data_IF_500093292721
#
_entry.id   IF_500093292721
#
_cell.length_a   1.000
_cell.length_b   1.000
_cell.length_c   1.000
_cell.angle_alpha   90.00
_cell.angle_beta   90.00
_cell.angle_gamma   90.00
#
_symmetry.space_group_name_H-M   'P 1'
#
loop_
_entity.id
_entity.type
_entity.pdbx_description
1 polymer ?
#
# COMPACT_ATOMS: atom_id res chain seq x y z
N UNK A 1 5.94 1.20 26.71
CA UNK A 1 5.46 0.49 25.73
C UNK A 1 4.72 1.19 24.55
N UNK A 2 6.28 1.67 23.32
CA UNK A 2 6.08 2.28 22.17
C UNK A 2 5.47 1.13 21.21
N UNK A 3 3.46 1.32 21.35
CA UNK A 3 2.68 1.02 20.15
C UNK A 3 3.10 1.24 18.98
N UNK A 4 3.86 0.82 17.64
CA UNK A 4 4.27 0.65 16.70
C UNK A 4 3.28 0.87 16.13
N UNK A 5 2.38 2.18 15.43
CA UNK A 5 0.81 1.96 14.97
C UNK A 5 1.51 1.35 13.42
N UNK A 6 0.41 0.16 12.84
CA UNK A 6 0.64 -0.54 11.80
C UNK A 6 0.48 0.69 10.24
N UNK A 7 1.36 1.00 9.38
CA UNK A 7 1.27 0.97 8.05
C UNK A 7 -0.54 1.81 7.52
N UNK A 8 -1.32 0.74 8.00
CA UNK A 8 -2.59 1.01 7.58
C UNK A 8 -3.21 2.13 8.44
N UNK A 9 -3.06 1.94 9.60
CA UNK A 9 -3.15 3.39 10.64
C UNK A 9 -3.31 4.49 10.31
N UNK A 10 -1.16 4.39 9.88
CA UNK A 10 -1.12 5.38 9.71
C UNK A 10 -1.55 6.27 8.60
N UNK A 11 -1.78 5.40 7.23
CA UNK A 11 -2.25 5.87 5.90
C UNK A 11 -3.77 6.21 6.48
N UNK A 12 -4.58 5.72 7.50
CA UNK A 12 -6.16 6.38 7.99
C UNK A 12 -5.90 7.43 8.20
N UNK A 13 -4.87 7.95 9.62
CA UNK A 13 -4.63 9.21 10.03
C UNK A 13 -4.25 10.23 8.87
N UNK A 14 -3.51 10.04 8.10
CA UNK A 14 -2.82 11.11 7.04
C UNK A 14 -3.76 11.35 6.61
N UNK A 15 -4.89 10.53 5.96
CA UNK A 15 -6.16 10.29 4.82
C UNK A 15 -7.40 11.05 5.63
N UNK A 16 -6.86 11.36 7.00
CA UNK A 16 -8.25 11.46 7.90
C UNK A 16 -7.96 13.40 7.77
N UNK A 17 -6.64 13.31 8.01
CA UNK A 17 -5.77 14.50 8.47
C UNK A 17 -5.92 15.61 6.79
N UNK A 18 -5.83 14.99 5.70
CA UNK A 18 -6.02 15.40 4.52
C UNK A 18 -7.67 15.52 4.12
N UNK A 19 -8.40 14.98 4.76
CA UNK A 19 -9.69 15.53 4.17
C UNK A 19 -10.28 16.33 5.34
N UNK A 20 -9.86 16.68 6.22
CA UNK A 20 -9.66 17.66 7.22
C UNK A 20 -9.29 19.15 6.49
N UNK A 21 -8.47 19.04 6.11
CA UNK A 21 -8.40 20.25 5.26
C UNK A 21 -9.28 20.83 4.32
N UNK A 22 -10.80 20.23 4.33
CA UNK A 22 -11.20 20.43 3.50
C UNK A 22 -12.18 21.38 3.61
N UNK A 23 -12.82 21.20 5.31
CA UNK A 23 -13.25 22.21 6.20
C UNK A 23 -12.90 23.03 6.44
N UNK A 24 -10.90 22.91 7.01
CA UNK A 24 -10.42 24.20 7.60
C UNK A 24 -10.10 25.22 6.15
N UNK A 25 -9.98 24.46 5.24
CA UNK A 25 -9.99 25.62 3.45
C UNK A 25 -11.36 26.38 3.37
N UNK A 26 -12.77 25.94 3.81
CA UNK A 26 -13.78 26.45 4.22
C UNK A 26 -13.87 27.66 5.13
N UNK A 27 -13.72 27.82 6.35
CA UNK A 27 -13.25 28.13 7.17
C UNK A 27 -11.90 29.50 7.00
N UNK A 28 -11.17 29.47 6.17
CA UNK A 28 -10.23 30.20 5.86
C UNK A 28 -10.82 31.28 4.75
N UNK A 29 -11.84 31.03 3.69
CA UNK A 29 -12.70 31.63 3.25
C UNK A 29 -13.56 32.30 3.54
N UNK A 30 -14.07 31.95 4.78
CA UNK A 30 -15.43 32.37 5.97
C UNK A 30 -14.26 33.84 6.88
N UNK A 31 -13.36 33.32 6.82
CA UNK A 31 -12.56 34.40 7.43
C UNK A 31 -11.79 35.43 6.78
N UNK A 32 -11.93 35.44 5.42
CA UNK A 32 -11.42 36.32 4.52
C UNK A 32 -11.18 38.08 5.01
N UNK A 33 -10.29 38.59 5.50
CA UNK A 33 -10.02 39.86 5.70
C UNK A 33 -10.35 41.12 4.92
N UNK A 34 -11.33 41.71 5.58
CA UNK A 34 -11.46 42.82 4.32
C UNK A 34 -11.07 44.15 4.18
N UNK A 35 -10.89 44.24 5.53
CA UNK A 35 -10.60 45.90 5.73
C UNK A 35 -9.10 46.30 6.49
N UNK A 36 -7.57 45.20 6.34
CA UNK A 36 -6.89 45.98 6.93
C UNK A 36 -5.73 44.71 6.03
N UNK A 37 -4.88 45.52 5.51
CA UNK A 37 -3.38 44.89 4.44
C UNK A 37 -2.07 44.19 5.07
N UNK A 38 -2.30 44.14 7.12
CA UNK A 38 -1.64 43.48 8.18
C UNK A 38 -2.40 42.12 8.18
N UNK A 39 -4.14 41.53 8.33
CA UNK A 39 -5.02 41.22 8.08
C UNK A 39 -4.40 40.33 6.86
N UNK A 40 -4.59 40.80 6.07
CA UNK A 40 -4.71 39.91 4.68
C UNK A 40 -2.96 39.29 4.82
N UNK A 41 -2.22 40.07 5.29
CA UNK A 41 -1.03 39.59 5.08
C UNK A 41 -0.39 38.19 6.07
N UNK A 42 -1.41 38.11 7.41
CA UNK A 42 -1.51 37.03 8.42
C UNK A 42 -2.24 35.73 7.83
N UNK A 43 -3.56 36.00 6.90
CA UNK A 43 -4.34 35.18 6.66
C UNK A 43 -3.59 34.66 5.13
N UNK A 44 -2.61 35.11 4.33
CA UNK A 44 -1.67 34.47 3.59
C UNK A 44 -0.91 33.96 4.00
N UNK A 45 -0.57 34.11 5.29
CA UNK A 45 0.56 33.46 6.03
C UNK A 45 -0.19 32.22 6.01
N UNK A 46 -1.17 31.97 6.79
CA UNK A 46 -2.22 30.96 7.22
C UNK A 46 -2.49 30.04 5.76
N UNK A 47 -2.72 30.79 4.81
CA UNK A 47 -3.07 29.75 3.75
C UNK A 47 -2.60 29.17 3.00
N UNK A 48 -0.76 29.45 3.11
CA UNK A 48 0.61 29.14 2.61
C UNK A 48 0.68 28.13 3.66
N UNK A 49 0.92 28.32 4.80
CA UNK A 49 1.25 27.43 5.98
C UNK A 49 0.48 26.05 5.36
N UNK A 50 -0.95 26.05 5.67
CA UNK A 50 -1.66 25.39 4.91
C UNK A 50 -1.72 24.49 3.62
N UNK A 51 -1.37 25.23 2.71
CA UNK A 51 -0.96 24.20 1.77
C UNK A 51 0.91 23.84 1.79
N UNK A 52 1.49 24.22 2.40
CA UNK A 52 2.74 23.27 2.69
C UNK A 52 2.14 22.10 3.76
N UNK A 53 1.36 22.91 4.44
CA UNK A 53 0.83 21.08 5.32
C UNK A 53 0.49 20.38 4.72
N UNK A 54 -0.74 20.73 3.05
CA UNK A 54 -1.26 19.84 2.24
C UNK A 54 -0.05 18.86 1.72
N UNK A 55 0.81 19.33 1.15
CA UNK A 55 2.11 19.00 0.46
C UNK A 55 2.68 18.20 0.77
N UNK A 56 3.24 18.32 2.03
CA UNK A 56 3.56 17.37 3.46
C UNK A 56 2.81 15.97 3.54
N UNK A 57 1.46 16.59 3.51
CA UNK A 57 0.71 15.22 3.42
C UNK A 57 0.42 14.41 2.71
N UNK A 58 1.07 15.01 1.34
CA UNK A 58 1.02 14.19 0.27
C UNK A 58 2.02 13.22 -0.28
N UNK A 59 3.32 13.83 0.34
CA UNK A 59 4.62 13.51 0.31
C UNK A 59 4.31 12.10 1.05
N UNK A 60 4.20 11.91 2.40
CA UNK A 60 4.02 11.29 3.30
C UNK A 60 2.90 10.00 2.93
N UNK A 61 1.72 10.75 2.55
CA UNK A 61 0.99 9.52 1.89
C UNK A 61 1.73 8.45 0.61
N UNK A 62 2.28 9.42 -0.22
CA UNK A 62 2.87 8.72 -1.12
C UNK A 62 4.41 7.89 -0.27
N UNK A 63 5.25 8.28 0.63
CA UNK A 63 6.48 7.24 0.79
C UNK A 63 5.22 5.82 1.63
N UNK A 64 4.69 6.48 1.95
CA UNK A 64 3.85 5.08 2.61
C UNK A 64 3.35 3.92 1.56
N UNK A 65 2.90 4.51 0.38
CA UNK A 65 2.22 3.80 -0.56
C UNK A 65 3.91 2.95 -1.19
N UNK A 66 4.77 3.67 -1.30
CA UNK A 66 6.13 3.02 -1.82
C UNK A 66 6.40 2.15 -0.79
N UNK A 67 6.47 2.11 0.70
CA UNK A 67 6.50 1.51 1.42
C UNK A 67 5.41 0.22 0.89
N UNK A 68 4.44 0.12 1.21
CA UNK A 68 3.54 -0.64 1.01
C UNK A 68 3.32 -1.54 -0.73
N UNK A 69 4.14 -0.89 -1.33
CA UNK A 69 4.36 -1.77 -2.97
C UNK A 69 5.58 -2.43 -2.73
N UNK A 70 6.78 -2.01 -1.79
CA UNK A 70 7.36 -2.98 -1.83
C UNK A 70 7.46 -4.20 -0.59
N UNK A 71 6.76 -3.52 0.00
CA UNK A 71 6.39 -5.16 0.97
C UNK A 71 5.49 -6.22 0.50
N UNK A 72 4.49 -5.66 -0.53
CA UNK A 72 3.16 -6.55 -1.69
C UNK A 72 4.70 -7.31 -2.91
N UNK A 73 6.07 -6.61 -3.32
CA UNK A 73 6.55 -7.31 -4.30
C UNK A 73 7.36 -8.32 -3.85
N UNK A 74 7.78 -8.41 -2.12
CA UNK A 74 8.35 -9.29 -1.42
C UNK A 74 7.81 -10.46 -0.91
N UNK A 75 6.25 -9.77 -0.79
CA UNK A 75 5.35 -10.89 -0.84
C UNK A 75 5.44 -11.76 -1.74
N UNK A 76 4.53 -11.02 -3.07
CA UNK A 76 4.84 -11.96 -4.45
C UNK A 76 5.85 -12.35 -4.74
N UNK A 77 7.24 -12.38 -4.53
CA UNK A 77 8.78 -12.83 -4.68
C UNK A 77 8.23 -14.39 -3.83
N UNK A 78 7.79 -14.39 -2.53
CA UNK A 78 8.09 -15.33 -1.73
C UNK A 78 6.92 -15.84 -2.24
N UNK A 79 5.45 -15.89 -2.99
CA UNK A 79 4.73 -16.52 -3.65
C UNK A 79 4.16 -17.27 -4.30
N UNK A 80 5.42 -16.88 -5.23
CA UNK A 80 5.72 -17.32 -6.77
C UNK A 80 6.79 -18.52 -6.39
N UNK A 81 7.66 -18.64 -5.77
CA UNK A 81 8.62 -19.49 -5.10
C UNK A 81 7.82 -20.86 -4.53
N UNK A 82 6.73 -20.67 -3.79
CA UNK A 82 5.84 -21.13 -2.85
C UNK A 82 5.06 -21.99 -3.77
N UNK A 83 4.53 -21.84 -5.04
CA UNK A 83 4.11 -22.16 -5.95
C UNK A 83 4.72 -22.57 -7.34
N UNK A 84 6.33 -22.26 -7.16
CA UNK A 84 6.92 -22.95 -8.32
C UNK A 84 7.05 -24.05 -7.47
N UNK A 85 7.75 -24.08 -6.19
CA UNK A 85 7.88 -25.25 -5.27
C UNK A 85 6.79 -26.61 -5.53
N UNK A 86 5.27 -26.29 -5.15
CA UNK A 86 4.03 -27.00 -5.28
C UNK A 86 4.23 -27.48 -6.76
N UNK A 87 3.96 -26.82 -7.62
CA UNK A 87 4.34 -27.60 -8.78
C UNK A 87 5.19 -28.67 -9.38
N UNK A 88 6.27 -28.14 -8.49
CA UNK A 88 7.66 -28.90 -9.31
C UNK A 88 7.42 -30.14 -8.17
N UNK A 89 6.52 -30.17 -6.75
CA UNK A 89 7.05 -31.49 -6.50
C UNK A 89 5.50 -32.47 -6.96
N UNK A 90 4.32 -32.09 -7.82
CA UNK A 90 3.58 -32.38 -7.92
C UNK A 90 3.60 -32.87 -9.54
N UNK A 91 4.82 -32.43 -10.65
CA UNK A 91 5.40 -32.63 -11.58
C UNK A 91 6.14 -34.15 -11.22
N UNK A 92 7.06 -33.78 -10.07
CA UNK A 92 8.43 -34.87 -9.53
C UNK A 92 7.35 -36.70 -9.25
N UNK A 93 6.57 -36.20 -8.19
CA UNK A 93 5.66 -37.18 -7.76
C UNK A 93 4.88 -37.78 -9.02
N UNK A 94 4.10 -37.43 -10.17
CA UNK A 94 3.87 -37.76 -11.33
C UNK A 94 4.77 -38.40 -12.32
N UNK A 95 5.93 -38.06 -12.37
CA UNK A 95 7.05 -38.60 -12.68
C UNK A 95 7.41 -40.13 -12.21
N UNK A 96 7.64 -40.14 -11.11
CA UNK A 96 7.69 -41.14 -10.04
C UNK A 96 6.63 -41.91 -10.37
N UNK A 97 5.29 -41.64 -10.13
CA UNK A 97 3.74 -42.82 -10.44
C UNK A 97 4.43 -43.70 -11.84
N UNK A 98 4.57 -42.52 -13.00
CA UNK A 98 4.99 -42.92 -14.39
C UNK A 98 6.33 -44.02 -14.39
N UNK A 99 7.39 -43.58 -13.79
CA UNK A 99 8.43 -44.35 -13.46
C UNK A 99 8.31 -46.27 -12.84
N UNK A 100 7.68 -45.30 -11.63
CA UNK A 100 6.84 -46.97 -11.19
C UNK A 100 5.79 -47.67 -11.82
N UNK A 101 5.57 -47.43 -12.80
CA UNK A 101 4.44 -48.25 -13.59
C UNK A 101 4.97 -49.65 -14.60
N UNK A 102 5.83 -49.94 -13.85
CA UNK A 102 6.49 -51.14 -15.11
C UNK A 102 5.30 -51.98 -15.74
N UNK A 103 5.21 -51.67 -17.10
CA UNK A 103 5.22 -52.60 -17.71
C UNK A 103 4.33 -53.88 -17.51
N UNK A 104 3.49 -54.26 -16.77
CA UNK A 104 2.63 -55.40 -16.56
C UNK A 104 1.62 -55.68 -17.45
N UNK A 105 1.07 -54.79 -18.93
CA UNK A 105 0.21 -55.06 -19.38
C UNK A 105 0.43 -55.19 -21.16
N UNK A 106 1.41 -56.31 -21.37
CA UNK A 106 1.26 -56.54 -22.28
C UNK A 106 2.20 -58.18 -22.47
N UNK A 107 1.55 -59.11 -21.59
CA UNK A 107 1.76 -60.71 -21.60
C UNK A 107 0.61 -61.72 -21.30
N UNK A 108 -0.14 -62.01 -21.99
CA UNK A 108 -1.50 -62.39 -21.61
C UNK A 108 -2.51 -62.09 -21.89
N UNK A 109 -2.44 -62.28 -23.44
CA UNK A 109 -4.48 -63.21 -23.43
C UNK A 109 -3.65 -63.73 -25.23
N UNK A 110 -3.09 -65.12 -24.99
CA UNK A 110 -3.45 -66.37 -25.64
C UNK A 110 -4.70 -66.15 -26.67
#
# INVERSE_FOLDING_TARGET
MKRKLSNRAWMAILLTALAGLIPARLFLLRALPQETADEKRIWLIAASAMLIAAVGLLFALMWLALKDIREIQEQYRKAHRAAFEEMTEQIRADYQRKQAQPQSKQNGAD
#
